data_IF_033947183814
#
_entry.id   IF_033947183814
#
_cell.length_a   1.000
_cell.length_b   1.000
_cell.length_c   1.000
_cell.angle_alpha   90.00
_cell.angle_beta   90.00
_cell.angle_gamma   90.00
#
_symmetry.space_group_name_H-M   'P 1'
#
loop_
_entity.id
_entity.type
_entity.pdbx_description
1 polymer ?
#
# COMPACT_ATOMS: atom_id res chain seq x y z
N UNK A 1 -15.97 -26.48 -7.39
CA UNK A 1 -14.52 -26.44 -7.24
C UNK A 1 -14.41 -25.13 -8.27
N UNK A 2 -13.34 -24.53 -7.16
CA UNK A 2 -12.22 -23.63 -7.82
C UNK A 2 -12.02 -22.25 -6.43
N UNK A 3 -10.56 -23.76 -6.18
CA UNK A 3 -8.96 -23.77 -5.37
C UNK A 3 -9.27 -22.05 -4.09
N UNK A 4 -9.39 -22.27 -3.09
CA UNK A 4 -8.43 -21.56 -2.39
C UNK A 4 -7.12 -20.90 -2.77
N UNK A 5 -6.79 -19.63 -3.03
CA UNK A 5 -5.42 -19.16 -3.58
C UNK A 5 -5.53 -17.61 -2.20
N UNK A 6 -4.91 -18.31 -1.35
CA UNK A 6 -3.82 -16.59 -0.97
C UNK A 6 -4.49 -16.48 0.52
N UNK A 7 -4.36 -17.34 1.23
CA UNK A 7 -4.30 -16.54 2.98
C UNK A 7 -3.10 -15.69 2.88
N UNK A 8 -3.39 -14.71 3.56
CA UNK A 8 -2.34 -13.55 3.65
C UNK A 8 -1.94 -12.53 2.69
N UNK A 9 -2.79 -12.37 2.15
CA UNK A 9 -2.19 -10.61 1.65
C UNK A 9 -2.43 -9.92 2.62
N UNK A 10 -0.86 -9.30 3.39
CA UNK A 10 -0.49 -8.08 4.15
C UNK A 10 -1.57 -7.32 3.39
N UNK A 11 -2.64 -6.65 4.13
CA UNK A 11 -3.59 -5.24 3.87
C UNK A 11 -1.99 -4.24 3.19
N UNK A 12 -2.19 -4.19 2.17
CA UNK A 12 -0.67 -3.20 1.59
C UNK A 12 -2.24 -1.53 2.08
N UNK A 13 -1.54 -0.99 2.86
CA UNK A 13 -1.97 0.36 3.24
C UNK A 13 -2.26 1.30 2.53
N UNK A 14 -3.52 1.93 1.42
CA UNK A 14 -3.78 2.90 1.21
C UNK A 14 -4.09 4.20 1.48
N UNK A 15 -3.85 5.22 1.07
CA UNK A 15 -3.48 6.54 1.47
C UNK A 15 -3.93 6.95 -0.22
N UNK A 16 -4.00 8.75 0.26
CA UNK A 16 -4.67 9.85 -0.84
C UNK A 16 -3.56 10.59 -0.39
N UNK A 17 -3.37 11.10 -1.77
CA UNK A 17 -2.80 12.16 -1.83
C UNK A 17 -3.22 13.78 -0.67
N UNK A 18 -2.08 14.40 0.21
CA UNK A 18 -2.67 15.26 1.09
C UNK A 18 -2.73 14.12 2.58
N UNK A 19 -2.82 13.00 2.50
CA UNK A 19 -2.33 12.44 3.54
C UNK A 19 -0.98 12.33 3.95
N UNK A 20 -0.84 12.21 5.69
CA UNK A 20 0.53 12.67 6.48
C UNK A 20 1.76 12.10 5.97
N UNK A 21 2.65 12.01 5.22
CA UNK A 21 4.11 11.66 3.96
C UNK A 21 4.34 10.54 5.50
N UNK A 22 4.67 10.76 7.12
CA UNK A 22 5.60 9.81 7.80
C UNK A 22 4.21 8.48 8.31
N UNK A 23 2.86 8.25 7.80
CA UNK A 23 1.78 7.37 8.40
C UNK A 23 3.05 6.42 7.24
N UNK A 24 3.33 6.54 5.80
CA UNK A 24 4.48 5.67 4.98
C UNK A 24 4.83 5.10 5.73
N UNK A 25 5.80 5.38 6.46
CA UNK A 25 7.46 5.08 7.23
C UNK A 25 6.43 3.71 8.26
N UNK A 26 5.58 3.47 8.64
CA UNK A 26 5.22 2.90 9.32
C UNK A 26 4.86 1.02 8.29
N UNK A 27 5.06 1.35 7.32
CA UNK A 27 4.67 0.43 6.27
C UNK A 27 5.56 -0.06 5.59
N UNK A 28 6.11 -1.20 4.93
CA UNK A 28 6.79 -1.66 3.93
C UNK A 28 6.88 -1.27 2.31
N UNK A 29 5.35 -0.97 2.06
CA UNK A 29 4.61 -0.94 0.68
C UNK A 29 3.48 -0.36 0.82
N UNK A 30 2.93 0.85 0.06
CA UNK A 30 1.62 1.07 -0.08
C UNK A 30 1.19 1.94 -0.90
N UNK A 31 -0.04 1.71 -1.01
CA UNK A 31 -0.59 2.37 -2.85
C UNK A 31 -0.76 4.19 -2.69
N UNK A 32 -0.55 5.00 -2.90
CA UNK A 32 -1.20 6.33 -3.11
C UNK A 32 -2.13 6.10 -4.23
N UNK A 33 -3.60 6.13 -4.04
CA UNK A 33 -4.41 6.49 -4.58
C UNK A 33 -4.75 8.19 -5.13
N UNK A 34 -4.30 8.59 -6.10
CA UNK A 34 -4.75 9.47 -7.19
C UNK A 34 -5.81 9.16 -7.66
N UNK A 35 -6.25 11.02 -7.93
CA UNK A 35 -7.34 11.00 -8.87
C UNK A 35 -7.47 10.63 -10.30
N UNK A 36 -6.11 10.79 -11.09
CA UNK A 36 -5.85 9.73 -12.59
C UNK A 36 -5.13 8.90 -12.52
N UNK A 37 -3.81 9.05 -11.45
CA UNK A 37 -3.27 7.89 -11.20
C UNK A 37 -2.69 7.45 -9.76
N UNK A 38 -2.52 5.92 -9.74
CA UNK A 38 -2.10 5.01 -8.61
C UNK A 38 -1.12 4.89 -8.82
N UNK A 39 -0.52 5.22 -7.44
CA UNK A 39 1.44 4.56 -7.02
C UNK A 39 1.46 3.76 -6.42
N UNK A 40 2.65 2.90 -6.22
CA UNK A 40 2.72 2.16 -5.28
C UNK A 40 4.41 2.44 -4.99
N UNK A 41 4.22 2.59 -3.71
CA UNK A 41 5.68 2.91 -2.80
C UNK A 41 6.18 1.97 -1.70
N UNK A 42 7.26 1.29 -2.03
CA UNK A 42 8.18 0.52 -1.47
C UNK A 42 9.02 1.21 -0.26
N UNK A 43 8.61 1.50 0.70
CA UNK A 43 9.81 2.11 2.11
C UNK A 43 10.99 1.36 2.32
N UNK A 44 11.57 1.17 2.42
CA UNK A 44 12.96 0.92 2.80
C UNK A 44 13.55 1.45 4.01
N UNK A 45 13.63 0.68 4.96
CA UNK A 45 14.54 1.50 5.95
C UNK A 45 15.81 1.07 6.48
N UNK A 46 17.29 1.88 6.19
CA UNK A 46 18.59 2.11 6.16
C UNK A 46 18.50 1.62 7.72
#
# INVERSE_FOLDING_TARGET
>A
MSENLSKKQEEIAEFKPGDKIYKLFSHKEVIIRGKKDNFIIKVEKK
#
